data_IF_483008655116
#
_entry.id   IF_483008655116
#
_cell.length_a   1.000
_cell.length_b   1.000
_cell.length_c   1.000
_cell.angle_alpha   90.00
_cell.angle_beta   90.00
_cell.angle_gamma   90.00
#
_symmetry.space_group_name_H-M   'P 1'
#
loop_
_entity.id
_entity.type
_entity.pdbx_description
1 polymer ?
#
# COMPACT_ATOMS: atom_id res chain seq x y z
N UNK A 1 -3.06 6.32 -15.93
CA UNK A 1 -1.89 6.60 -14.17
C UNK A 1 -0.58 6.93 -14.53
N UNK A 2 -0.28 7.76 -14.18
CA UNK A 2 0.85 8.76 -15.07
C UNK A 2 2.06 8.36 -13.91
N UNK A 3 3.67 8.57 -14.52
CA UNK A 3 4.39 8.78 -14.13
C UNK A 3 4.84 9.45 -12.88
N UNK A 4 3.79 9.96 -12.63
CA UNK A 4 3.68 10.65 -11.17
C UNK A 4 3.12 9.76 -9.89
N UNK A 5 2.37 8.89 -10.20
CA UNK A 5 2.12 7.84 -9.58
C UNK A 5 3.08 7.12 -8.88
N UNK A 6 3.64 6.51 -9.78
CA UNK A 6 5.13 5.88 -9.72
C UNK A 6 5.94 6.14 -9.10
N UNK A 7 6.03 7.47 -9.35
CA UNK A 7 7.62 8.01 -8.87
C UNK A 7 6.93 8.86 -7.14
N UNK A 8 5.67 8.99 -7.31
CA UNK A 8 5.04 8.72 -5.50
C UNK A 8 5.43 7.70 -4.18
N UNK A 9 4.92 6.46 -4.98
CA UNK A 9 4.94 5.45 -4.56
C UNK A 9 6.96 4.79 -4.21
N UNK A 10 7.57 4.93 -5.21
CA UNK A 10 9.22 5.35 -5.30
C UNK A 10 9.29 6.30 -4.04
N UNK A 11 9.12 7.19 -4.35
CA UNK A 11 9.46 8.18 -3.29
C UNK A 11 9.19 7.66 -1.98
N UNK A 12 7.70 7.51 -1.62
CA UNK A 12 7.21 6.91 -0.02
C UNK A 12 8.08 5.61 0.34
N UNK A 13 8.47 4.90 -0.40
CA UNK A 13 9.21 3.52 -0.12
C UNK A 13 10.51 4.24 0.32
N UNK A 14 11.34 5.20 -0.57
CA UNK A 14 12.64 5.35 -0.43
C UNK A 14 12.55 6.53 0.78
N UNK A 15 11.36 6.93 1.32
CA UNK A 15 11.31 7.97 2.51
C UNK A 15 11.38 6.46 3.44
N UNK A 16 10.46 6.21 3.65
CA UNK A 16 10.33 4.70 4.60
C UNK A 16 11.56 4.00 5.13
N UNK A 17 12.38 3.83 4.31
CA UNK A 17 13.68 3.25 4.50
C UNK A 17 14.52 3.69 4.75
N UNK A 18 14.42 5.17 4.25
CA UNK A 18 15.46 6.36 4.92
C UNK A 18 15.32 6.81 6.76
N UNK A 19 14.32 6.53 7.15
CA UNK A 19 13.56 6.39 8.22
C UNK A 19 13.81 5.86 9.08
N UNK A 20 14.06 4.55 8.54
CA UNK A 20 14.44 3.19 8.82
C UNK A 20 16.17 3.09 9.39
N UNK A 21 16.70 3.81 8.53
CA UNK A 21 18.19 3.92 8.15
C UNK A 21 18.63 4.70 9.19
N UNK A 22 17.68 6.04 9.42
CA UNK A 22 18.38 6.99 10.02
C UNK A 22 18.14 6.75 11.58
N UNK A 23 16.85 6.04 11.95
CA UNK A 23 16.63 5.38 12.98
C UNK A 23 17.63 4.59 13.69
N UNK A 24 17.78 4.02 13.15
CA UNK A 24 19.27 2.43 13.14
C UNK A 24 20.12 3.56 13.48
N UNK A 25 20.44 4.18 12.55
CA UNK A 25 21.67 4.93 12.83
C UNK A 25 22.14 5.92 13.75
N UNK A 26 21.22 6.78 14.11
CA UNK A 26 20.82 7.84 15.39
C UNK A 26 20.54 7.15 16.71
N UNK A 27 19.82 5.92 16.48
CA UNK A 27 19.56 5.26 17.94
C UNK A 27 17.82 5.56 18.30
N UNK A 28 17.13 6.81 17.16
CA UNK A 28 16.17 6.66 16.96
C UNK A 28 15.04 5.70 17.03
N UNK A 29 14.58 5.11 18.03
CA UNK A 29 12.97 3.85 17.87
C UNK A 29 11.89 4.53 17.28
N UNK A 30 11.69 6.35 17.81
CA UNK A 30 10.65 6.70 16.80
C UNK A 30 10.53 7.14 15.72
N UNK A 31 11.66 6.98 14.45
CA UNK A 31 12.33 6.80 13.30
C UNK A 31 11.85 5.75 12.83
N UNK A 32 12.45 4.51 13.31
CA UNK A 32 12.38 3.04 12.97
C UNK A 32 10.93 2.54 12.78
N UNK A 33 10.46 3.03 13.96
CA UNK A 33 9.04 2.50 14.10
C UNK A 33 7.83 3.24 12.66
N UNK A 34 8.47 4.99 12.80
CA UNK A 34 7.45 5.32 12.04
C UNK A 34 7.66 4.53 10.42
N UNK A 35 9.14 4.61 10.39
CA UNK A 35 9.18 3.73 8.70
C UNK A 35 9.09 2.54 8.61
N UNK A 36 8.75 1.71 9.48
CA UNK A 36 8.00 0.48 9.66
C UNK A 36 6.24 0.49 9.89
N UNK A 37 6.07 1.57 10.01
CA UNK A 37 4.65 1.88 10.59
C UNK A 37 4.07 2.15 9.08
N UNK A 38 4.99 3.22 8.18
CA UNK A 38 4.76 3.32 6.98
C UNK A 38 4.75 2.12 5.95
N UNK A 39 5.46 1.16 5.89
CA UNK A 39 5.66 -0.53 5.08
C UNK A 39 4.25 -0.77 5.25
N UNK A 40 4.40 -0.91 6.47
CA UNK A 40 3.17 -1.89 7.41
C UNK A 40 1.92 -1.67 6.97
N UNK A 41 1.49 0.06 6.74
CA UNK A 41 0.40 0.49 6.37
C UNK A 41 0.19 0.16 4.82
N UNK A 42 0.91 0.63 4.11
CA UNK A 42 1.41 0.51 2.68
C UNK A 42 1.04 -1.11 2.05
N UNK A 43 1.46 -1.97 2.61
CA UNK A 43 1.08 -3.46 2.50
C UNK A 43 -0.31 -3.34 3.03
N UNK A 44 -0.44 -3.38 4.34
CA UNK A 44 -2.18 -3.42 4.96
C UNK A 44 -3.10 -2.93 3.71
N UNK A 45 -2.71 -1.30 3.14
CA UNK A 45 -3.79 -0.85 2.07
C UNK A 45 -3.64 -1.59 0.65
N UNK A 46 -2.79 -1.99 0.00
CA UNK A 46 -2.45 -2.82 -1.30
C UNK A 46 -3.42 -4.02 -1.09
N UNK A 47 -3.22 -5.02 0.09
CA UNK A 47 -3.85 -6.37 0.74
C UNK A 47 -5.34 -6.11 0.73
N UNK A 48 -5.86 -5.15 1.10
CA UNK A 48 -7.16 -4.41 1.51
C UNK A 48 -7.54 -4.68 0.05
N UNK A 49 -7.21 -3.57 -0.55
CA UNK A 49 -7.42 -2.90 -1.66
C UNK A 49 -7.43 -4.51 -2.87
N UNK A 50 -6.51 -5.12 -2.94
CA UNK A 50 -6.80 -6.27 -4.03
C UNK A 50 -7.43 -7.45 -3.52
N UNK A 51 -8.20 -7.54 -2.19
CA UNK A 51 -9.30 -8.41 -1.68
C UNK A 51 -10.71 -8.05 -2.11
N UNK A 52 -10.36 -6.03 -1.56
CA UNK A 52 -11.67 -5.73 -2.22
C UNK A 52 -11.97 -5.67 -3.61
N UNK A 53 -11.00 -5.81 -4.61
CA UNK A 53 -11.38 -5.55 -5.84
C UNK A 53 -11.61 -6.86 -6.71
N UNK A 54 -11.11 -7.67 -5.32
CA UNK A 54 -11.28 -9.05 -6.32
C UNK A 54 -12.86 -9.81 -5.63
N UNK A 55 -13.24 -9.53 -4.78
CA UNK A 55 -14.40 -9.48 -4.61
C UNK A 55 -15.58 -8.84 -5.28
N UNK A 56 -15.25 -7.53 -5.40
CA UNK A 56 -15.75 -6.90 -6.34
C UNK A 56 -16.38 -7.31 -7.81
N UNK A 57 -15.05 -7.96 -8.39
CA UNK A 57 -15.15 -8.73 -9.61
C UNK A 57 -15.80 -9.73 -9.69
N UNK A 58 -16.09 -10.69 -8.84
CA UNK A 58 -17.00 -11.51 -8.33
C UNK A 58 -18.30 -11.43 -8.14
N UNK A 59 -18.76 -9.61 -7.47
CA UNK A 59 -20.00 -9.78 -7.19
C UNK A 59 -20.15 -8.76 -8.42
N UNK A 60 -19.68 -8.44 -9.21
CA UNK A 60 -19.90 -8.01 -10.63
C UNK A 60 -20.73 -9.44 -11.64
N UNK A 61 -19.43 -10.25 -11.70
CA UNK A 61 -20.30 -11.51 -12.30
C UNK A 61 -21.05 -12.21 -12.15
N UNK A 62 -21.42 -12.15 -10.80
CA UNK A 62 -22.70 -12.61 -9.63
C UNK A 62 -24.27 -11.68 -10.67
N UNK A 63 -23.52 -10.87 -10.24
CA UNK A 63 -24.84 -9.19 -10.83
C UNK A 63 -24.79 -9.39 -12.32
N UNK A 64 -24.29 -9.94 -13.17
CA UNK A 64 -24.10 -9.67 -14.57
C UNK A 64 -24.80 -11.05 -15.03
N UNK A 65 -24.57 -12.14 -14.71
CA UNK A 65 -25.30 -13.43 -14.59
C UNK A 65 -27.27 -13.17 -14.15
N UNK A 66 -26.65 -12.60 -12.88
CA UNK A 66 -28.34 -12.75 -12.55
C UNK A 66 -29.08 -11.46 -12.99
N UNK A 67 -28.73 -10.49 -13.82
CA UNK A 67 -29.31 -9.36 -14.26
C UNK A 67 -29.52 -9.54 -15.87
N UNK A 68 -28.88 -10.43 -16.20
CA UNK A 68 -29.53 -11.36 -17.60
C UNK A 68 -28.73 -10.30 -18.45
N UNK A 69 -27.92 -10.00 -19.10
CA UNK A 69 -27.27 -9.33 -20.12
C UNK A 69 -26.25 -10.25 -20.53
#
# INVERSE_FOLDING_TARGET
>A
MGITDDAKNKAEELKGRGKEAAGSVTGDDELKAEGKGDQASADTKQKIADAADAVKGKIDDVKDKLTGK
#
